data_IF_120240799768
#
_entry.id   IF_120240799768
#
_cell.length_a   1.000
_cell.length_b   1.000
_cell.length_c   1.000
_cell.angle_alpha   90.00
_cell.angle_beta   90.00
_cell.angle_gamma   90.00
#
_symmetry.space_group_name_H-M   'P 1'
#
loop_
_entity.id
_entity.type
_entity.pdbx_description
1 polymer ?
#
# COMPACT_ATOMS: atom_id res chain seq x y z
N UNK A 1 14.75 -8.86 37.24
CA UNK A 1 14.79 -8.04 36.03
C UNK A 1 14.35 -8.00 35.70
N UNK A 2 13.37 -6.63 34.83
CA UNK A 2 12.26 -6.61 33.86
C UNK A 2 12.85 -6.27 32.71
N UNK A 3 13.20 -7.02 31.53
CA UNK A 3 13.98 -7.20 30.51
C UNK A 3 12.90 -5.82 29.18
N UNK A 4 13.21 -4.64 29.33
CA UNK A 4 12.27 -3.38 28.94
C UNK A 4 12.35 -4.37 27.02
N UNK A 5 10.93 -4.16 26.81
CA UNK A 5 10.32 -5.18 25.87
C UNK A 5 10.67 -3.80 24.68
N UNK A 6 11.35 -4.28 23.49
CA UNK A 6 12.12 -3.24 22.08
C UNK A 6 11.02 -2.93 21.55
N UNK A 7 10.48 -1.59 20.96
CA UNK A 7 9.60 -1.20 20.41
C UNK A 7 9.41 -1.96 19.21
N UNK A 8 8.49 -2.52 18.69
CA UNK A 8 7.89 -3.43 17.43
C UNK A 8 7.36 -2.16 17.00
N UNK A 9 8.67 -1.59 15.80
CA UNK A 9 7.88 -0.64 14.79
C UNK A 9 7.00 -1.96 13.37
N UNK A 10 5.82 -1.60 13.34
CA UNK A 10 4.59 -1.97 12.11
C UNK A 10 5.43 -1.58 10.74
N UNK A 11 6.24 -0.81 10.36
CA UNK A 11 7.02 -0.73 9.17
C UNK A 11 7.55 -2.09 9.06
N UNK A 12 7.29 -2.18 7.74
CA UNK A 12 7.89 -3.82 7.00
C UNK A 12 9.24 -3.39 6.93
N UNK A 13 10.33 -3.97 6.89
CA UNK A 13 11.81 -4.23 6.43
C UNK A 13 11.42 -3.75 4.66
N UNK A 14 12.36 -2.43 5.34
CA UNK A 14 13.11 -1.88 3.18
C UNK A 14 11.49 -1.63 2.91
N UNK A 15 10.43 -1.15 3.61
CA UNK A 15 9.76 -0.01 3.67
C UNK A 15 10.55 1.52 4.07
N UNK A 16 10.11 2.57 3.14
CA UNK A 16 10.66 4.15 4.07
C UNK A 16 9.21 4.09 4.88
N UNK A 17 9.74 4.47 6.17
CA UNK A 17 9.37 4.69 6.78
C UNK A 17 8.69 6.67 7.27
N UNK A 18 9.21 6.78 6.33
CA UNK A 18 8.65 8.35 6.01
C UNK A 18 7.13 8.66 5.50
N UNK A 19 6.54 9.72 5.37
CA UNK A 19 5.26 9.91 5.10
C UNK A 19 5.04 9.42 3.86
N UNK A 20 3.67 8.63 4.01
CA UNK A 20 3.10 7.87 2.94
C UNK A 20 2.56 8.98 1.95
N UNK A 21 2.73 8.56 0.72
CA UNK A 21 1.96 9.34 -0.36
C UNK A 21 0.25 9.37 -0.36
N UNK A 22 -0.01 10.39 -0.04
CA UNK A 22 -1.75 10.43 0.46
C UNK A 22 -2.22 10.92 -0.89
N UNK A 23 -2.84 9.80 -2.04
CA UNK A 23 -4.02 10.01 -2.89
C UNK A 23 -4.93 10.26 -2.70
N UNK A 24 -5.85 11.43 -3.51
CA UNK A 24 -7.13 11.61 -3.21
C UNK A 24 -7.99 10.56 -4.08
N UNK A 25 -8.62 9.70 -3.96
CA UNK A 25 -9.23 8.92 -5.15
C UNK A 25 -10.94 9.49 -5.19
N UNK A 26 -11.54 9.54 -6.21
CA UNK A 26 -13.11 9.07 -6.74
C UNK A 26 -13.58 8.32 -5.71
N UNK A 27 -15.19 8.24 -5.05
CA UNK A 27 -15.79 7.60 -4.78
C UNK A 27 -15.86 6.40 -5.01
N UNK A 28 -16.13 5.80 -6.88
CA UNK A 28 -16.24 4.86 -7.56
C UNK A 28 -14.65 4.39 -7.33
N UNK A 29 -13.69 5.05 -7.63
CA UNK A 29 -12.23 4.13 -7.98
C UNK A 29 -12.06 3.63 -6.21
N UNK A 30 -12.41 4.54 -5.08
CA UNK A 30 -12.73 3.61 -3.40
C UNK A 30 -13.08 2.62 -3.18
N UNK A 31 -14.17 2.33 -3.75
CA UNK A 31 -14.93 1.37 -3.50
C UNK A 31 -14.46 0.11 -4.47
N UNK A 32 -14.12 0.62 -5.70
CA UNK A 32 -13.60 -0.41 -6.60
C UNK A 32 -12.71 -1.40 -5.65
N UNK A 33 -11.43 -0.64 -5.25
CA UNK A 33 -10.38 -1.19 -4.36
C UNK A 33 -10.66 -1.81 -3.85
N UNK A 34 -11.50 -1.16 -2.46
CA UNK A 34 -11.91 -1.80 -1.06
C UNK A 34 -12.67 -3.30 -1.43
N UNK A 35 -13.73 -3.33 -2.87
CA UNK A 35 -14.42 -4.58 -2.71
C UNK A 35 -12.82 -5.79 -3.50
N UNK A 36 -12.03 -5.21 -3.98
CA UNK A 36 -11.35 -6.07 -4.67
C UNK A 36 -9.82 -6.52 -3.29
N UNK A 37 -10.11 -5.65 -2.65
CA UNK A 37 -8.60 -5.76 -1.49
C UNK A 37 -9.81 -7.31 -0.49
N UNK A 38 -11.07 -6.71 -0.06
CA UNK A 38 -11.76 -8.35 0.39
C UNK A 38 -11.82 -8.95 -0.23
N UNK A 39 -11.56 -9.13 -1.67
CA UNK A 39 -11.83 -10.41 -2.07
C UNK A 39 -10.61 -11.10 -2.27
N UNK A 40 -9.60 -10.15 -2.18
CA UNK A 40 -8.27 -11.23 -2.27
C UNK A 40 -7.64 -11.16 -0.42
N UNK A 41 -8.54 -11.06 0.65
CA UNK A 41 -7.89 -11.08 1.73
C UNK A 41 -6.90 -10.15 2.40
N UNK A 42 -6.79 -8.85 1.92
CA UNK A 42 -5.37 -7.97 1.77
C UNK A 42 -6.54 -6.46 2.53
N UNK A 43 -5.44 -5.87 3.19
CA UNK A 43 -5.67 -4.48 3.25
C UNK A 43 -5.74 -3.77 2.19
N UNK A 44 -6.32 -2.47 2.59
CA UNK A 44 -6.49 -1.63 1.13
C UNK A 44 -5.48 -0.86 0.63
N UNK A 45 -4.45 -0.78 1.99
CA UNK A 45 -3.29 0.03 1.16
C UNK A 45 -2.51 -1.10 0.66
N UNK A 46 -2.20 -2.32 1.06
CA UNK A 46 -1.57 -3.34 0.76
C UNK A 46 -1.86 -3.76 -1.14
N UNK A 47 -3.30 -3.60 -1.23
CA UNK A 47 -3.75 -3.51 -2.27
C UNK A 47 -3.32 -2.33 -3.53
N UNK A 48 -3.92 -1.70 -3.00
CA UNK A 48 -3.39 0.08 -3.14
C UNK A 48 -1.93 -0.16 -3.99
N UNK A 49 -0.87 -0.68 -2.77
CA UNK A 49 0.61 -0.57 -3.42
C UNK A 49 1.03 -1.45 -5.10
N UNK A 50 0.28 -2.91 -4.41
CA UNK A 50 0.27 -3.44 -5.59
C UNK A 50 -0.38 -3.38 -7.14
N UNK A 51 -1.38 -2.61 -7.08
CA UNK A 51 -2.38 -1.99 -8.25
C UNK A 51 -1.15 -1.09 -9.07
N UNK A 52 -1.30 0.20 -7.68
CA UNK A 52 0.01 0.81 -8.19
C UNK A 52 1.52 0.72 -9.25
N UNK A 53 2.09 -0.28 -8.21
CA UNK A 53 3.02 -1.16 -8.97
C UNK A 53 2.66 -1.75 -10.61
N UNK A 54 1.32 -2.37 -10.57
CA UNK A 54 1.55 -2.71 -12.10
C UNK A 54 1.58 -2.03 -13.16
N UNK A 55 0.40 -0.74 -12.34
CA UNK A 55 0.14 0.17 -13.35
C UNK A 55 1.59 1.42 -13.29
N UNK A 56 2.24 1.30 -12.78
CA UNK A 56 3.98 2.02 -12.95
C UNK A 56 4.59 1.26 -13.70
N UNK A 57 4.29 -0.09 -13.96
CA UNK A 57 5.56 -0.97 -15.59
C UNK A 57 4.27 -0.49 -16.59
N UNK A 58 3.21 -0.53 -17.08
CA UNK A 58 2.28 -0.01 -17.89
C UNK A 58 2.72 1.43 -18.49
N UNK A 59 2.79 1.68 -17.16
CA UNK A 59 3.17 3.74 -17.78
C UNK A 59 4.60 3.66 -18.11
N UNK A 60 5.35 3.47 -17.52
CA UNK A 60 7.17 3.14 -17.77
C UNK A 60 7.12 2.56 -19.39
N UNK A 61 6.57 1.48 -19.57
CA UNK A 61 6.37 0.60 -21.12
C UNK A 61 5.40 1.71 -22.30
N UNK A 62 5.17 2.34 -21.97
CA UNK A 62 4.17 3.54 -22.86
C UNK A 62 4.73 4.88 -23.11
N UNK A 63 6.42 4.97 -22.16
CA UNK A 63 6.52 6.37 -21.85
C UNK A 63 7.64 6.37 -22.52
N UNK A 64 8.11 5.30 -23.44
CA UNK A 64 9.44 4.74 -24.39
C UNK A 64 9.35 4.48 -25.26
#
# INVERSE_FOLDING_TARGET
>A
MTQAKTPRTRSPRGVLSDKPVCVRLLPAERQKLERLAVKENRSVSSLARLVLLEGLAVYESRSL
#
